data_IF_360077688134
#
_entry.id   IF_360077688134
#
_cell.length_a   1.000
_cell.length_b   1.000
_cell.length_c   1.000
_cell.angle_alpha   90.00
_cell.angle_beta   90.00
_cell.angle_gamma   90.00
#
_symmetry.space_group_name_H-M   'P 1'
#
loop_
_entity.id
_entity.type
_entity.pdbx_description
1 polymer ?
#
# COMPACT_ATOMS: atom_id res chain seq x y z
N UNK A 1 -3.85 -41.64 -6.82
CA UNK A 1 -4.87 -40.91 -6.98
C UNK A 1 -4.42 -39.76 -5.51
N UNK A 2 -4.50 -38.47 -5.84
CA UNK A 2 -4.14 -37.50 -5.27
C UNK A 2 -5.79 -37.31 -4.70
N UNK A 3 -5.45 -37.09 -3.31
CA UNK A 3 -6.84 -36.27 -2.50
C UNK A 3 -7.33 -35.33 -3.58
N UNK A 4 -8.98 -34.67 -3.42
CA UNK A 4 -9.11 -33.77 -3.71
C UNK A 4 -8.81 -32.35 -2.54
N UNK A 5 -8.53 -31.20 -3.62
CA UNK A 5 -7.97 -30.09 -2.71
C UNK A 5 -8.94 -29.36 -1.68
N UNK A 6 -8.87 -29.24 -0.47
CA UNK A 6 -8.86 -29.29 0.12
C UNK A 6 -8.44 -27.62 1.07
N UNK A 7 -9.66 -26.83 1.92
CA UNK A 7 -9.15 -25.30 2.66
C UNK A 7 -8.61 -26.28 3.48
N UNK A 8 -7.17 -25.39 3.75
CA UNK A 8 -6.71 -25.74 5.16
C UNK A 8 -6.17 -24.34 5.73
N UNK A 9 -6.60 -23.40 5.13
CA UNK A 9 -6.27 -21.94 6.11
C UNK A 9 -7.25 -21.04 5.28
N UNK A 10 -8.26 -20.36 5.80
CA UNK A 10 -9.31 -19.68 5.84
C UNK A 10 -9.76 -18.33 6.61
N UNK A 11 -9.40 -17.29 5.31
CA UNK A 11 -9.55 -15.83 6.35
C UNK A 11 -11.05 -15.44 5.62
N UNK A 12 -11.72 -15.41 6.47
CA UNK A 12 -13.41 -14.94 6.96
C UNK A 12 -14.10 -15.20 4.88
N UNK A 13 -13.68 -15.91 4.53
CA UNK A 13 -14.11 -16.61 2.54
C UNK A 13 -13.58 -15.39 2.22
N UNK A 14 -12.47 -14.46 2.42
CA UNK A 14 -11.60 -13.09 1.76
C UNK A 14 -10.59 -13.76 0.98
N UNK A 15 -10.11 -14.78 1.73
CA UNK A 15 -8.79 -15.84 1.09
C UNK A 15 -8.73 -17.21 1.58
N UNK A 16 -8.22 -17.93 0.91
CA UNK A 16 -8.30 -19.54 1.35
C UNK A 16 -7.27 -20.14 0.40
N UNK A 17 -6.19 -20.68 1.51
CA UNK A 17 -5.38 -21.68 0.62
C UNK A 17 -5.76 -22.81 0.63
N UNK A 18 -5.33 -23.92 0.03
CA UNK A 18 -5.92 -25.34 -0.54
C UNK A 18 -4.59 -26.04 0.20
N UNK A 19 -4.59 -27.25 0.08
CA UNK A 19 -3.97 -28.56 0.78
C UNK A 19 -3.19 -28.63 -0.30
N UNK A 20 -3.20 -28.42 -1.70
CA UNK A 20 -2.04 -28.39 -3.04
C UNK A 20 -1.08 -27.16 -3.02
N UNK A 21 -1.97 -26.12 -2.03
CA UNK A 21 -1.03 -24.62 -2.04
C UNK A 21 -1.59 -24.12 -2.91
N UNK A 22 -2.71 -24.61 -3.84
CA UNK A 22 -3.33 -23.03 -4.56
C UNK A 22 -4.20 -22.24 -3.46
N UNK A 23 -4.25 -21.05 -3.69
CA UNK A 23 -4.96 -19.82 -3.15
C UNK A 23 -6.30 -19.53 -4.03
N UNK A 24 -7.37 -18.95 -3.34
CA UNK A 24 -8.56 -18.91 -3.79
C UNK A 24 -8.52 -17.51 -3.25
N UNK A 25 -8.82 -16.22 -4.18
CA UNK A 25 -9.09 -14.92 -3.26
C UNK A 25 -10.71 -14.33 -3.69
N UNK A 26 -11.60 -13.99 -2.67
CA UNK A 26 -12.59 -13.41 -3.16
C UNK A 26 -12.69 -12.45 -4.17
N UNK A 27 -13.31 -12.05 -5.12
CA UNK A 27 -12.94 -10.89 -6.10
C UNK A 27 -14.49 -10.22 -5.60
N UNK A 28 -15.33 -10.64 -5.00
CA UNK A 28 -16.80 -10.15 -4.81
C UNK A 28 -17.16 -9.42 -3.05
N UNK A 29 -15.81 -8.79 -2.49
CA UNK A 29 -16.20 -8.56 -1.34
C UNK A 29 -17.05 -7.32 -0.92
N UNK A 30 -18.21 -7.30 -0.05
CA UNK A 30 -19.26 -6.62 -0.11
C UNK A 30 -18.16 -5.31 1.25
N UNK A 31 -18.05 -4.33 0.53
CA UNK A 31 -17.52 -3.50 1.25
C UNK A 31 -18.66 -2.71 1.24
N UNK A 32 -18.81 -2.67 3.36
CA UNK A 32 -20.06 -1.35 4.13
C UNK A 32 -19.69 -0.48 3.26
N UNK A 33 -18.81 0.30 2.65
CA UNK A 33 -18.66 1.57 2.01
C UNK A 33 -18.55 1.72 0.88
N UNK A 34 -19.44 2.69 -0.27
CA UNK A 34 -18.89 2.92 -1.36
C UNK A 34 -17.71 3.54 -1.98
N UNK A 35 -17.31 3.16 -2.95
CA UNK A 35 -16.35 4.28 -3.61
C UNK A 35 -17.15 5.88 -3.56
N UNK A 36 -16.51 6.79 -3.23
CA UNK A 36 -16.45 8.10 -2.79
C UNK A 36 -16.65 8.96 -4.12
N UNK A 37 -17.69 9.58 -4.82
CA UNK A 37 -17.17 10.46 -6.07
C UNK A 37 -16.99 12.02 -5.35
N UNK A 38 -15.62 12.37 -5.21
CA UNK A 38 -14.81 13.36 -5.23
C UNK A 38 -14.26 14.23 -6.32
N UNK A 39 -15.08 14.96 -6.75
CA UNK A 39 -15.06 15.95 -8.14
C UNK A 39 -13.45 16.63 -7.80
N UNK A 40 -13.35 16.81 -6.68
CA UNK A 40 -12.01 17.99 -6.63
C UNK A 40 -10.51 16.98 -6.99
N UNK A 41 -10.53 15.61 -6.83
CA UNK A 41 -9.45 14.67 -7.27
C UNK A 41 -9.73 13.85 -8.71
N UNK A 42 -8.46 13.84 -9.16
CA UNK A 42 -8.30 13.29 -10.37
C UNK A 42 -7.62 11.95 -10.06
N UNK A 43 -7.65 11.08 -10.36
CA UNK A 43 -6.74 9.53 -10.33
C UNK A 43 -6.28 8.71 -12.02
N UNK A 44 -5.29 8.50 -11.58
CA UNK A 44 -4.73 7.05 -13.25
C UNK A 44 -3.93 5.95 -12.34
N UNK A 45 -4.15 4.62 -13.42
CA UNK A 45 -3.50 3.62 -12.85
C UNK A 45 -2.04 3.34 -13.75
N UNK A 46 -0.93 3.28 -13.37
CA UNK A 46 0.14 3.23 -13.68
C UNK A 46 1.11 2.00 -13.58
N UNK A 47 1.49 1.13 -14.40
CA UNK A 47 2.89 0.05 -14.60
C UNK A 47 3.52 0.51 -14.24
N UNK A 48 4.47 0.34 -12.87
CA UNK A 48 5.86 0.68 -12.63
C UNK A 48 6.71 -0.17 -12.31
N UNK A 49 6.37 -1.17 -12.46
CA UNK A 49 7.11 -2.37 -12.94
C UNK A 49 6.31 -3.62 -13.90
N UNK A 50 6.73 -3.66 -14.81
CA UNK A 50 6.31 -4.62 -16.07
C UNK A 50 6.85 -5.95 -15.38
N UNK A 51 7.90 -6.10 -15.44
CA UNK A 51 8.70 -7.45 -14.54
C UNK A 51 7.52 -8.01 -13.73
N UNK A 52 7.42 -7.69 -12.72
CA UNK A 52 6.92 -8.38 -11.37
C UNK A 52 5.22 -8.18 -11.56
N UNK A 53 4.28 -7.44 -12.67
CA UNK A 53 3.19 -7.11 -13.26
C UNK A 53 2.80 -6.00 -11.73
N UNK A 54 3.68 -5.24 -11.03
CA UNK A 54 2.78 -4.08 -10.10
C UNK A 54 2.56 -2.90 -10.36
N UNK A 55 1.17 -2.22 -10.09
CA UNK A 55 0.53 -1.01 -10.74
C UNK A 55 0.75 -0.29 -9.30
N UNK A 56 0.80 1.33 -10.15
CA UNK A 56 0.27 2.21 -8.78
C UNK A 56 -0.80 2.83 -9.10
N UNK A 57 -1.86 3.51 -8.53
CA UNK A 57 -2.49 4.39 -8.54
C UNK A 57 -2.26 5.91 -8.37
N UNK A 58 -1.79 7.04 -9.03
CA UNK A 58 -1.59 8.19 -9.09
C UNK A 58 -3.18 9.25 -8.65
N UNK A 59 -3.28 10.12 -7.06
CA UNK A 59 -4.32 10.94 -7.25
C UNK A 59 -3.27 12.09 -6.80
N UNK A 60 -4.59 13.45 -7.81
CA UNK A 60 -3.89 14.00 -7.96
C UNK A 60 -5.03 15.67 -7.63
N UNK A 61 -4.98 16.44 -6.78
CA UNK A 61 -6.24 17.55 -6.89
C UNK A 61 -5.94 18.36 -8.15
N UNK A 62 -7.54 18.79 -8.52
CA UNK A 62 -7.55 18.91 -10.03
C UNK A 62 -7.12 20.33 -10.74
N UNK A 63 -6.83 21.55 -9.57
CA UNK A 63 -6.37 22.88 -9.46
C UNK A 63 -4.92 22.62 -8.33
N UNK A 64 -3.77 22.94 -9.10
CA UNK A 64 -2.53 23.23 -8.59
C UNK A 64 -2.65 24.52 -7.47
N UNK A 65 -2.03 24.44 -6.37
CA UNK A 65 -2.22 26.06 -6.01
C UNK A 65 -1.02 27.05 -6.88
N UNK A 66 -1.80 28.29 -7.06
CA UNK A 66 -1.37 29.28 -8.16
C UNK A 66 0.55 29.20 -8.33
N UNK A 67 1.00 28.97 -7.06
CA UNK A 67 2.78 28.68 -7.49
C UNK A 67 3.22 27.89 -7.15
N UNK A 68 2.95 26.51 -6.23
CA UNK A 68 3.78 25.29 -5.97
C UNK A 68 3.33 24.25 -6.01
N UNK A 69 4.75 23.42 -6.29
CA UNK A 69 4.88 21.88 -6.20
C UNK A 69 3.84 21.20 -4.86
N UNK A 70 2.84 20.06 -5.38
CA UNK A 70 2.29 19.15 -4.33
C UNK A 70 2.87 18.09 -3.51
N UNK A 71 3.34 18.61 -2.22
CA UNK A 71 3.96 17.47 -1.81
C UNK A 71 3.28 16.13 -2.24
N UNK A 72 4.23 14.96 -1.98
CA UNK A 72 4.01 13.68 -2.29
C UNK A 72 3.64 12.80 -1.27
N UNK A 73 2.78 12.15 -1.20
CA UNK A 73 2.22 11.11 -0.08
C UNK A 73 2.22 9.47 -0.98
N UNK A 74 3.04 8.40 -0.16
CA UNK A 74 2.87 7.43 -0.34
C UNK A 74 1.96 6.70 0.42
N UNK A 75 0.75 5.62 -0.51
CA UNK A 75 0.07 5.02 1.07
C UNK A 75 0.22 3.84 0.13
N UNK A 76 0.31 3.09 1.63
CA UNK A 76 0.27 1.39 1.14
C UNK A 76 -0.83 1.20 2.05
N UNK A 77 -1.57 0.18 1.25
CA UNK A 77 -2.77 -1.00 2.02
C UNK A 77 -2.71 -1.29 2.61
N UNK A 78 -3.38 -2.07 3.71
CA UNK A 78 -3.46 -3.05 4.92
C UNK A 78 -4.29 -4.12 4.37
N UNK A 79 -4.28 -4.99 4.72
CA UNK A 79 -4.19 -6.58 4.59
C UNK A 79 -3.87 -7.97 5.01
N UNK A 80 -2.88 -7.39 5.97
CA UNK A 80 -2.12 -8.31 6.62
C UNK A 80 -1.43 -9.26 5.54
N UNK A 81 -0.61 -8.32 5.08
CA UNK A 81 0.23 -9.11 3.91
C UNK A 81 -0.29 -9.74 2.37
N UNK A 82 -1.74 -10.26 2.84
CA UNK A 82 -2.35 -11.58 2.52
C UNK A 82 -3.31 -10.53 1.30
N UNK A 83 -4.08 -9.45 1.63
CA UNK A 83 -5.11 -9.57 0.78
C UNK A 83 -5.02 -7.96 0.67
N UNK A 84 -6.15 -7.22 0.11
CA UNK A 84 -6.25 -5.70 -0.16
C UNK A 84 -5.49 -5.80 -1.60
N UNK A 85 -6.07 -4.14 -1.75
CA UNK A 85 -5.51 -3.58 -3.41
C UNK A 85 -6.05 -2.11 -3.45
N UNK A 86 -4.80 -1.41 -3.78
CA UNK A 86 -5.55 0.17 -4.68
C UNK A 86 -6.90 0.41 -5.23
N UNK A 87 -7.41 -0.91 -5.62
CA UNK A 87 -8.76 -0.74 -6.32
C UNK A 87 -9.94 -0.66 -5.16
N UNK A 88 -9.81 -0.96 -3.91
CA UNK A 88 -10.83 -1.73 -3.11
C UNK A 88 -11.04 -0.10 -2.43
N UNK A 89 -12.58 0.05 -2.62
CA UNK A 89 -13.41 1.37 -2.12
C UNK A 89 -12.64 2.08 -0.87
N UNK A 90 -12.27 1.33 0.58
CA UNK A 90 -11.69 1.86 1.44
C UNK A 90 -10.62 2.48 1.30
N UNK A 91 -9.66 2.04 0.60
CA UNK A 91 -8.24 1.96 0.30
C UNK A 91 -8.26 3.48 -1.17
N UNK A 92 -8.95 3.63 -1.94
CA UNK A 92 -9.73 4.58 -3.03
C UNK A 92 -10.10 5.75 -2.21
N UNK A 93 -11.01 5.50 -1.09
CA UNK A 93 -11.94 6.82 -0.58
C UNK A 93 -10.64 7.63 0.48
N UNK A 94 -9.27 6.71 0.68
CA UNK A 94 -9.11 7.33 1.76
C UNK A 94 -7.85 7.93 1.13
N UNK A 95 -7.25 7.50 -0.06
CA UNK A 95 -6.37 8.13 -0.94
C UNK A 95 -6.76 9.63 -1.55
N UNK A 96 -8.16 9.84 -1.71
CA UNK A 96 -9.35 10.40 -2.45
C UNK A 96 -8.70 11.71 -1.19
N UNK A 97 -9.28 11.54 0.08
CA UNK A 97 -9.24 12.23 1.14
C UNK A 97 -7.91 12.88 1.54
N UNK A 98 -6.93 11.80 1.33
CA UNK A 98 -5.51 12.56 1.63
C UNK A 98 -5.08 13.49 0.77
N UNK A 99 -5.43 13.06 -0.50
CA UNK A 99 -5.11 13.89 -1.81
C UNK A 99 -5.93 15.28 -1.50
N UNK A 100 -7.23 15.63 -1.27
CA UNK A 100 -7.99 16.70 -1.39
C UNK A 100 -7.68 17.47 0.05
N UNK A 101 -7.36 16.62 0.88
CA UNK A 101 -7.81 17.37 2.58
C UNK A 101 -5.74 17.68 2.88
N UNK A 102 -4.93 17.16 2.12
CA UNK A 102 -3.87 17.89 2.14
C UNK A 102 -2.98 18.84 1.25
N UNK A 103 -3.61 18.46 -0.40
CA UNK A 103 -3.45 19.40 -1.49
C UNK A 103 -1.99 18.72 -1.58
N UNK A 104 -2.36 16.91 -1.97
CA UNK A 104 -0.97 15.92 -2.51
C UNK A 104 -1.03 15.32 -3.37
N UNK A 105 -0.02 15.57 -3.87
CA UNK A 105 -0.56 13.72 -5.20
C UNK A 105 -0.24 12.50 -4.22
N UNK A 106 -0.90 11.83 -3.92
CA UNK A 106 -0.62 10.10 -3.60
C UNK A 106 -0.58 9.42 -4.61
N UNK A 107 0.09 8.25 -4.11
CA UNK A 107 0.68 7.57 -4.89
C UNK A 107 0.78 5.78 -4.03
N UNK A 108 -0.54 5.68 -4.76
CA UNK A 108 -0.97 4.34 -3.88
C UNK A 108 -0.48 2.54 -4.70
N UNK A 109 0.28 2.29 -4.65
CA UNK A 109 0.72 1.06 -5.20
C UNK A 109 0.16 -0.17 -4.45
N UNK A 110 0.00 -0.89 -5.24
CA UNK A 110 -0.43 -2.29 -5.33
C UNK A 110 1.27 -3.49 -4.93
N UNK A 111 1.44 -4.12 -4.16
CA UNK A 111 2.49 -5.04 -3.85
C UNK A 111 1.96 -5.80 -3.76
N UNK A 112 2.93 -7.37 -3.92
CA UNK A 112 2.66 -8.62 -4.16
C UNK A 112 1.96 -9.37 -2.42
N UNK A 113 1.11 -10.42 -2.93
CA UNK A 113 0.41 -10.59 -1.50
C UNK A 113 0.95 -11.95 -1.12
N UNK A 114 0.94 -12.55 -0.06
CA UNK A 114 1.37 -13.75 0.66
C UNK A 114 0.29 -14.44 0.33
N UNK A 115 0.07 -16.24 0.39
CA UNK A 115 1.35 -16.79 0.53
C UNK A 115 1.80 -16.84 -0.79
N UNK A 116 1.64 -16.31 -1.95
CA UNK A 116 2.32 -16.81 -3.14
C UNK A 116 3.86 -15.91 -3.21
N UNK A 117 3.45 -15.13 -2.26
CA UNK A 117 5.04 -14.09 -2.91
C UNK A 117 5.21 -13.31 -1.01
N UNK A 118 5.41 -14.51 -0.23
CA UNK A 118 6.21 -13.83 1.38
C UNK A 118 6.74 -13.09 1.58
N UNK A 119 6.95 -12.19 2.25
CA UNK A 119 7.76 -11.49 2.81
C UNK A 119 9.50 -12.09 2.79
N UNK A 120 10.18 -11.37 2.06
CA UNK A 120 10.18 -9.86 2.02
C UNK A 120 10.11 -9.39 1.11
N UNK A 121 8.89 -10.09 0.08
CA UNK A 121 8.58 -9.90 -1.81
C UNK A 121 7.30 -8.50 -1.45
N UNK A 122 6.67 -7.96 -0.32
CA UNK A 122 5.68 -6.89 -0.13
C UNK A 122 6.42 -5.36 -0.10
N UNK A 123 7.72 -6.13 0.97
CA UNK A 123 9.08 -4.73 1.31
C UNK A 123 9.65 -4.46 0.13
N UNK A 124 10.39 -5.46 -0.78
CA UNK A 124 11.21 -5.00 -1.84
C UNK A 124 9.84 -4.53 -3.21
N UNK A 125 9.14 -4.56 -3.28
CA UNK A 125 7.47 -3.91 -4.28
C UNK A 125 7.73 -2.30 -3.59
N UNK A 126 7.21 -2.38 -2.17
CA UNK A 126 7.78 -1.18 -1.37
C UNK A 126 8.93 -0.23 -2.37
N UNK A 127 10.00 -0.68 -1.98
CA UNK A 127 11.34 -0.27 -2.04
C UNK A 127 11.12 0.14 -3.75
N UNK A 128 10.91 -0.49 -4.61
CA UNK A 128 10.46 -0.60 -5.98
C UNK A 128 9.54 0.96 -6.45
N UNK A 129 8.27 0.91 -5.21
CA UNK A 129 8.19 1.65 -5.99
C UNK A 129 8.45 3.53 -5.25
N UNK A 130 8.82 3.06 -4.19
CA UNK A 130 9.76 4.78 -3.82
C UNK A 130 11.17 4.55 -5.07
N UNK A 131 11.51 4.01 -5.07
CA UNK A 131 12.77 4.18 -6.47
C UNK A 131 11.85 4.65 -7.99
N UNK A 132 10.54 4.02 -8.00
CA UNK A 132 10.33 4.33 -9.44
C UNK A 132 9.72 5.99 -9.13
N UNK A 133 9.69 6.79 -8.27
CA UNK A 133 9.37 7.99 -8.15
C UNK A 133 10.94 8.91 -8.33
N UNK A 134 11.64 8.09 -7.49
CA UNK A 134 12.95 8.75 -8.12
C UNK A 134 13.44 8.47 -9.58
N UNK A 135 13.10 7.21 -10.08
CA UNK A 135 13.48 7.46 -11.60
C UNK A 135 12.44 8.50 -12.24
N UNK A 136 11.53 8.52 -11.88
CA UNK A 136 10.42 9.89 -12.78
C UNK A 136 11.11 11.21 -12.35
N UNK A 137 11.96 11.36 -11.45
CA UNK A 137 12.32 12.79 -10.90
C UNK A 137 13.93 13.10 -12.12
N UNK A 138 14.26 12.11 -12.37
CA UNK A 138 15.64 11.61 -13.25
C UNK A 138 15.59 11.59 -14.58
N UNK A 139 13.87 11.44 -14.95
CA UNK A 139 13.85 11.80 -16.40
C UNK A 139 13.74 12.90 -17.29
N UNK A 140 14.68 12.99 -18.12
CA UNK A 140 14.47 13.91 -18.99
C UNK A 140 12.91 14.33 -18.82
N UNK A 141 12.42 15.99 -19.28
CA UNK A 141 11.17 16.83 -19.31
C UNK A 141 9.79 15.90 -20.59
N UNK A 142 10.62 15.34 -21.33
CA UNK A 142 9.77 14.91 -22.15
C UNK A 142 9.14 13.35 -22.45
N UNK A 143 10.08 12.82 -21.15
CA UNK A 143 9.84 10.74 -20.63
C UNK A 143 8.98 10.95 -19.26
N UNK A 144 8.88 11.40 -18.26
CA UNK A 144 8.23 11.56 -17.34
C UNK A 144 6.65 11.80 -17.57
N UNK A 145 6.08 10.83 -16.40
CA UNK A 145 4.94 11.01 -16.09
C UNK A 145 4.40 12.54 -16.29
N UNK A 146 3.61 13.04 -17.23
CA UNK A 146 3.26 14.37 -16.83
C UNK A 146 2.24 14.94 -15.53
N UNK A 147 1.32 13.79 -14.48
CA UNK A 147 1.04 14.50 -13.42
C UNK A 147 2.46 14.33 -12.49
N UNK A 148 3.25 13.97 -12.69
CA UNK A 148 5.17 13.79 -11.76
C UNK A 148 5.82 14.95 -11.77
N UNK A 149 6.38 15.47 -13.21
CA UNK A 149 6.76 16.76 -14.03
C UNK A 149 6.19 17.89 -13.26
N UNK A 150 5.06 18.52 -13.43
CA UNK A 150 4.18 19.52 -13.45
C UNK A 150 3.99 19.88 -12.10
N UNK A 151 3.76 18.49 -11.38
CA UNK A 151 2.92 18.87 -10.15
C UNK A 151 3.65 18.62 -9.01
N UNK A 152 4.94 18.05 -8.74
CA UNK A 152 5.16 17.10 -7.71
C UNK A 152 6.56 18.07 -6.78
N UNK A 153 6.68 18.24 -5.83
CA UNK A 153 7.77 18.12 -4.98
C UNK A 153 8.53 17.30 -4.28
N UNK A 154 9.29 16.97 -5.06
CA UNK A 154 10.60 15.85 -4.69
C UNK A 154 11.38 15.80 -3.48
N UNK A 155 11.06 16.95 -2.81
CA UNK A 155 11.77 16.93 -1.57
C UNK A 155 11.18 17.34 -0.41
N UNK A 156 9.39 16.94 -0.36
CA UNK A 156 8.52 16.95 0.23
C UNK A 156 7.81 15.76 0.23
N UNK A 157 8.55 14.79 0.07
CA UNK A 157 7.95 13.19 0.05
C UNK A 157 7.37 12.70 1.41
N UNK A 158 6.56 12.10 1.50
CA UNK A 158 5.49 11.36 2.68
C UNK A 158 5.16 9.63 2.68
N UNK A 159 5.14 9.08 3.36
CA UNK A 159 5.19 7.52 3.41
C UNK A 159 4.55 7.19 4.41
N UNK A 160 2.89 6.70 4.24
CA UNK A 160 2.06 6.53 5.13
C UNK A 160 1.85 5.04 4.98
N UNK A 161 1.09 4.39 5.67
CA UNK A 161 0.58 2.86 5.47
C UNK A 161 -0.33 2.82 6.67
N UNK A 162 -1.79 1.71 6.47
CA UNK A 162 -2.63 1.44 7.20
C UNK A 162 -1.72 -0.51 7.79
N UNK A 163 -2.18 -0.73 8.47
CA UNK A 163 -1.90 -2.02 9.36
C UNK A 163 -0.70 -2.69 8.63
N UNK A 164 -0.70 -3.54 7.71
CA UNK A 164 0.58 -4.40 6.44
C UNK A 164 1.39 -3.17 6.10
N UNK A 165 0.48 -2.09 5.30
CA UNK A 165 0.87 -1.24 5.02
C UNK A 165 1.91 -0.30 5.92
N UNK A 166 1.72 -0.13 7.73
CA UNK A 166 2.30 0.58 8.30
C UNK A 166 3.23 -0.11 8.24
N UNK A 167 3.37 -1.30 8.45
CA UNK A 167 4.89 -2.08 8.56
C UNK A 167 5.71 -2.01 7.12
N UNK A 168 4.95 -2.00 6.28
CA UNK A 168 5.99 -1.29 5.31
C UNK A 168 6.54 -0.17 5.28
N UNK A 169 5.82 0.84 5.63
CA UNK A 169 6.10 2.01 5.80
C UNK A 169 7.36 2.40 7.15
N UNK A 170 7.19 1.32 7.63
CA UNK A 170 8.29 1.07 8.92
C UNK A 170 9.14 0.63 8.23
N UNK A 171 9.38 -0.73 7.44
CA UNK A 171 11.02 -0.80 7.14
C UNK A 171 11.20 0.01 6.00
N UNK A 172 10.36 0.84 5.18
CA UNK A 172 10.99 1.55 4.15
C UNK A 172 11.66 2.84 5.24
N UNK A 173 10.72 3.58 6.49
CA UNK A 173 11.94 4.02 7.56
C UNK A 173 13.25 3.66 8.34
N UNK A 174 13.25 2.13 8.11
CA UNK A 174 14.96 1.81 8.63
C UNK A 174 15.48 1.66 7.54
N UNK A 175 15.09 1.39 6.23
CA UNK A 175 16.01 1.21 4.92
C UNK A 175 16.64 2.76 4.20
N UNK A 176 15.61 3.44 4.52
CA UNK A 176 16.25 5.11 3.72
C UNK A 176 16.34 5.85 4.83
N UNK A 177 15.62 6.74 6.02
CA UNK A 177 16.02 6.95 6.92
C UNK A 177 15.10 8.12 6.70
N UNK A 178 14.87 9.28 7.58
CA UNK A 178 13.99 10.59 7.80
C UNK A 178 15.36 11.75 7.17
N UNK A 179 14.99 12.17 5.66
CA UNK A 179 15.67 13.01 4.99
C UNK A 179 16.96 12.97 4.58
N UNK A 180 17.11 11.26 4.45
CA UNK A 180 18.40 10.82 3.43
C UNK A 180 18.19 11.49 2.42
N UNK A 181 19.44 11.68 1.87
CA UNK A 181 20.19 12.26 0.37
C UNK A 181 20.29 10.88 -0.32
N UNK A 182 20.29 9.80 -0.44
CA UNK A 182 20.44 8.46 -0.56
C UNK A 182 19.58 7.92 -1.91
N UNK A 183 18.04 8.58 -1.90
CA UNK A 183 17.45 8.58 -2.66
C UNK A 183 16.86 9.62 -3.66
N UNK A 184 18.16 11.09 -3.44
CA UNK A 184 18.24 12.38 -4.36
C UNK A 184 17.72 11.56 -5.68
N UNK A 185 16.72 12.86 -6.48
CA UNK A 185 16.31 14.46 -6.01
C UNK A 185 15.19 13.89 -4.96
N UNK A 186 14.94 12.80 -4.80
CA UNK A 186 13.49 12.18 -3.92
C UNK A 186 13.71 12.39 -2.61
N UNK A 187 13.67 12.87 -1.52
CA UNK A 187 13.54 13.01 -0.27
C UNK A 187 12.30 12.61 0.88
N UNK A 188 12.09 11.68 1.28
CA UNK A 188 11.79 11.14 2.63
C UNK A 188 11.26 12.17 4.06
N UNK A 189 10.46 12.87 4.08
CA UNK A 189 10.51 13.74 5.20
C UNK A 189 9.60 13.51 6.33
N UNK A 190 8.56 12.21 6.25
CA UNK A 190 8.33 11.46 7.32
C UNK A 190 7.76 10.08 6.95
N UNK A 191 7.51 9.63 7.91
CA UNK A 191 6.90 8.17 7.61
C UNK A 191 5.73 7.92 8.96
N UNK A 192 4.93 7.87 8.50
CA UNK A 192 3.36 7.88 9.02
C UNK A 192 2.59 6.05 8.92
N UNK A 193 2.77 5.90 10.32
CA UNK A 193 2.36 4.27 10.31
C UNK A 193 1.01 4.10 11.28
N UNK A 194 -0.10 3.98 10.62
CA UNK A 194 -1.67 3.74 11.07
C UNK A 194 -1.72 2.63 11.62
N UNK A 195 -1.61 2.40 13.21
CA UNK A 195 -1.93 1.09 13.78
C UNK A 195 -1.05 -0.37 12.84
N UNK A 196 0.46 0.07 12.77
CA UNK A 196 1.44 -0.84 11.96
C UNK A 196 1.18 -2.13 12.21
N UNK A 197 1.25 -3.39 11.77
CA UNK A 197 1.35 -4.43 12.18
C UNK A 197 2.59 -5.42 12.10
N UNK A 198 2.20 -5.43 13.54
CA UNK A 198 3.55 -5.97 14.41
C UNK A 198 3.02 -7.58 14.99
N UNK A 199 3.65 -8.54 15.18
CA UNK A 199 3.41 -9.70 15.58
C UNK A 199 4.91 -10.15 16.38
N UNK A 200 4.77 -11.06 17.21
CA UNK A 200 5.88 -12.03 18.11
C UNK A 200 5.02 -12.99 18.33
N UNK A 201 6.30 -14.43 18.90
CA UNK A 201 5.77 -15.52 19.15
C UNK A 201 4.98 -15.58 20.50
N UNK A 202 5.10 -14.77 21.34
CA UNK A 202 4.96 -14.23 22.54
C UNK A 202 3.67 -13.00 22.71
N UNK A 203 2.75 -13.42 23.32
CA UNK A 203 1.74 -12.61 23.44
C UNK A 203 1.96 -11.22 24.27
N UNK A 204 1.40 -10.55 23.73
CA UNK A 204 1.46 -8.85 24.53
C UNK A 204 0.15 -8.56 25.41
N UNK A 205 0.63 -8.15 26.66
CA UNK A 205 -0.89 -7.69 27.25
C UNK A 205 -1.92 -6.85 26.40
N UNK A 206 -1.58 -6.46 25.16
CA UNK A 206 -2.66 -5.44 24.04
C UNK A 206 -3.44 -6.50 23.77
N UNK A 207 -2.99 -7.83 23.81
CA UNK A 207 -3.40 -8.86 23.13
C UNK A 207 -4.54 -9.81 24.32
N UNK A 208 -4.45 -9.38 25.26
CA UNK A 208 -5.10 -10.64 25.99
C UNK A 208 -6.79 -9.97 26.23
N UNK A 209 -7.34 -8.86 25.16
CA UNK A 209 -8.41 -8.14 25.31
C UNK A 209 -9.88 -9.16 24.55
N UNK A 210 -10.91 -8.91 25.26
CA UNK A 210 -12.41 -8.83 24.15
C UNK A 210 -11.58 -9.72 22.49
N UNK A 211 -12.22 -10.36 22.25
CA UNK A 211 -12.24 -10.97 20.74
C UNK A 211 -12.81 -9.52 19.88
N UNK A 212 -12.11 -8.81 18.75
CA UNK A 212 -12.72 -8.37 17.61
C UNK A 212 -13.29 -8.79 16.73
N UNK A 213 -14.85 -8.46 16.16
CA UNK A 213 -15.34 -9.45 15.20
C UNK A 213 -14.77 -9.32 13.76
N UNK A 214 -13.81 -8.42 13.55
CA UNK A 214 -13.16 -8.59 12.11
C UNK A 214 -11.66 -8.67 12.21
N UNK A 215 -11.25 -8.07 13.31
CA UNK A 215 -9.40 -8.55 13.03
C UNK A 215 -9.20 -8.95 14.32
N UNK A 216 -9.82 -10.36 14.99
CA UNK A 216 -9.47 -11.22 16.33
C UNK A 216 -8.02 -11.58 15.82
N UNK A 217 -7.57 -11.88 17.30
CA UNK A 217 -6.46 -13.05 17.43
C UNK A 217 -6.35 -14.17 16.45
N UNK A 218 -7.16 -14.96 16.23
CA UNK A 218 -7.04 -16.05 14.71
C UNK A 218 -6.71 -15.30 13.82
N UNK A 219 -7.49 -14.37 13.22
CA UNK A 219 -7.36 -13.82 11.98
C UNK A 219 -6.04 -13.28 12.08
N UNK A 220 -5.66 -12.18 12.92
CA UNK A 220 -4.27 -12.19 12.35
C UNK A 220 -3.02 -12.82 12.67
N UNK A 221 -2.91 -14.10 13.49
CA UNK A 221 -1.81 -15.49 13.50
C UNK A 221 -2.32 -16.13 12.42
N UNK A 222 -3.63 -16.03 11.47
CA UNK A 222 -3.65 -16.39 10.09
C UNK A 222 -2.89 -15.78 9.13
N UNK A 223 -2.76 -14.60 8.97
CA UNK A 223 -1.68 -13.87 8.54
C UNK A 223 -0.10 -14.11 8.48
N UNK A 224 0.10 -14.14 9.62
CA UNK A 224 1.40 -14.39 9.79
C UNK A 224 1.75 -16.02 9.36
N UNK A 225 0.95 -16.94 9.29
CA UNK A 225 1.34 -17.93 8.90
C UNK A 225 1.24 -18.28 7.37
N UNK A 226 0.87 -17.49 6.53
CA UNK A 226 1.08 -17.40 4.83
C UNK A 226 2.32 -16.69 4.70
#
# INVERSE_FOLDING_TARGET
MGSIPHVVEDCMGVLQLFSDGTVYRCSDIEFKFPAVNENSVVFKDIIFEKERNLSLRLYKPKSPPISSKFPVVFYFHGGGFCVGSRLWPNFHNTCLRLSSGLGAVVVAPDYRLAPEHKLPAAIDDAVSAVEWLRKEALLDENCVDAWVQEAVDFERVFVLGDSSGGNLAHHLSVRFGIGSTEMAPVRVRGYILLAPFFGGVARTKSEEGPSEAMLNLDILDRFWRF
#
